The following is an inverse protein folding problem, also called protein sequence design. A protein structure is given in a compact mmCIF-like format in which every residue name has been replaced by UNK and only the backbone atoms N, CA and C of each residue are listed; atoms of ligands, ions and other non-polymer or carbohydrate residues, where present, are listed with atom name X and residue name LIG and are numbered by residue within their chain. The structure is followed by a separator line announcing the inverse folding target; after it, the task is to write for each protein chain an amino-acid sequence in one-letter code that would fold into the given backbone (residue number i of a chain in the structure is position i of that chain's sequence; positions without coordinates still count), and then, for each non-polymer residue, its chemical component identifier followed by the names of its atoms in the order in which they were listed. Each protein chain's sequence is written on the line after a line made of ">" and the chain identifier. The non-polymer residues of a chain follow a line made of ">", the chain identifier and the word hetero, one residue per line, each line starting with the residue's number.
data_IF_414249009094
#
_entry.id   IF_414249009094
#
_cell.length_a   1.000
_cell.length_b   1.000
_cell.length_c   1.000
_cell.angle_alpha   90.00
_cell.angle_beta   90.00
_cell.angle_gamma   90.00
#
_symmetry.space_group_name_H-M   'P 1'
#
loop_
_entity.id
_entity.type
_entity.pdbx_description
1 polymer ?
#
# COMPACT_ATOMS: atom_id res chain seq x y z
N UNK A 1 -7.99 34.58 64.61
CA UNK A 1 -8.90 34.08 64.25
C UNK A 1 -8.90 33.94 62.43
N UNK A 2 -8.00 33.03 62.11
CA UNK A 2 -7.67 32.69 60.93
C UNK A 2 -8.25 31.58 59.75
N UNK A 3 -9.51 32.08 58.80
CA UNK A 3 -9.59 31.69 58.06
C UNK A 3 -8.60 31.20 56.86
N UNK A 4 -8.32 29.96 56.35
CA UNK A 4 -7.62 29.65 55.46
C UNK A 4 -8.83 29.60 54.50
N UNK A 5 -8.28 30.31 52.71
CA UNK A 5 -8.95 29.71 51.48
C UNK A 5 -8.41 28.63 51.39
N UNK A 6 -9.20 27.37 50.55
CA UNK A 6 -8.57 26.09 49.88
C UNK A 6 -8.01 26.79 48.64
N UNK A 7 -6.71 26.02 48.54
CA UNK A 7 -6.41 26.04 46.93
C UNK A 7 -7.37 25.33 46.09
N UNK A 8 -7.95 25.77 45.29
CA UNK A 8 -8.27 25.67 43.71
C UNK A 8 -7.17 24.42 43.06
N UNK A 9 -7.38 23.81 43.29
CA UNK A 9 -6.22 22.58 42.24
C UNK A 9 -6.61 22.97 40.68
N UNK A 10 -5.91 23.62 39.78
CA UNK A 10 -6.17 23.46 38.33
C UNK A 10 -5.98 22.44 38.08
N UNK A 11 -6.99 21.49 37.76
CA UNK A 11 -6.99 20.40 37.20
C UNK A 11 -6.93 21.26 35.12
N UNK A 12 -5.65 21.05 35.07
CA UNK A 12 -5.19 21.02 33.66
C UNK A 12 -5.88 19.81 33.01
N UNK A 13 -7.50 19.56 32.83
CA UNK A 13 -7.61 18.51 31.92
C UNK A 13 -5.83 18.50 30.35
N UNK A 14 -5.26 17.36 30.94
CA UNK A 14 -4.66 17.26 29.52
C UNK A 14 -5.70 16.31 28.81
N UNK A 15 -5.89 17.31 27.94
CA UNK A 15 -6.79 16.50 26.64
C UNK A 15 -5.81 16.06 25.49
N UNK A 16 -5.86 14.43 26.10
CA UNK A 16 -4.58 13.62 25.31
C UNK A 16 -5.63 13.42 24.00
N UNK A 17 -5.15 14.13 23.44
CA UNK A 17 -5.28 14.46 21.83
C UNK A 17 -4.87 13.28 21.70
N UNK A 18 -6.02 11.73 21.67
CA UNK A 18 -5.65 11.05 20.55
C UNK A 18 -5.05 11.34 18.87
N UNK A 19 -4.57 11.20 18.47
CA UNK A 19 -4.44 11.61 17.07
C UNK A 19 -5.08 10.46 16.45
N UNK A 20 -5.92 10.35 16.13
CA UNK A 20 -6.96 9.40 15.12
C UNK A 20 -5.68 8.87 14.39
N UNK A 21 -5.78 7.58 14.10
CA UNK A 21 -5.09 7.83 12.90
C UNK A 21 -5.43 7.70 11.91
N UNK A 22 -5.13 8.77 10.86
CA UNK A 22 -5.83 9.28 9.70
C UNK A 22 -6.48 7.62 9.39
N UNK A 23 -7.85 7.62 9.06
CA UNK A 23 -8.47 6.39 8.96
C UNK A 23 -8.42 6.39 6.94
N UNK A 24 -7.36 5.28 7.15
CA UNK A 24 -8.39 4.90 5.75
C UNK A 24 -9.33 4.09 5.06
N UNK A 25 -10.04 4.93 4.66
CA UNK A 25 -11.74 4.06 3.98
C UNK A 25 -11.63 3.75 2.86
N UNK A 26 -11.88 2.35 2.95
CA UNK A 26 -12.05 1.47 1.28
C UNK A 26 -13.19 1.95 1.45
N UNK A 27 -13.54 2.31 0.00
CA UNK A 27 -14.94 2.72 -0.67
C UNK A 27 -15.20 2.33 -2.18
N UNK A 28 -16.32 0.86 -1.62
CA UNK A 28 -16.84 0.12 -2.45
C UNK A 28 -18.84 0.67 -2.85
N UNK A 29 -18.82 1.09 -3.31
CA UNK A 29 -20.56 1.88 -3.56
C UNK A 29 -21.36 0.68 -3.90
N UNK A 30 -22.17 0.52 -3.32
CA UNK A 30 -23.24 -0.32 -3.87
C UNK A 30 -24.41 -0.27 -5.44
N UNK A 31 -23.70 1.45 -5.85
CA UNK A 31 -24.50 1.51 -6.81
C UNK A 31 -23.88 1.19 -7.91
N UNK A 32 -22.56 0.39 -8.06
CA UNK A 32 -21.45 0.05 -9.44
C UNK A 32 -21.21 -1.68 -8.81
N UNK A 33 -20.92 -1.89 -10.40
CA UNK A 33 -20.56 -3.69 -9.91
C UNK A 33 -19.19 -3.42 -8.74
N UNK A 34 -19.68 -4.14 -8.68
CA UNK A 34 -18.46 -5.29 -7.16
C UNK A 34 -17.33 -5.04 -8.00
N UNK A 35 -15.67 -5.11 -6.89
CA UNK A 35 -14.76 -5.85 -7.42
C UNK A 35 -14.69 -6.87 -8.10
N UNK A 36 -14.12 -7.10 -8.97
CA UNK A 36 -13.97 -8.40 -10.14
C UNK A 36 -12.85 -9.48 -9.28
N UNK A 37 -12.08 -8.75 -8.50
CA UNK A 37 -11.00 -9.29 -8.05
C UNK A 37 -10.88 -8.96 -6.43
N UNK A 38 -9.30 -9.44 -6.01
CA UNK A 38 -9.15 -8.24 -4.33
C UNK A 38 -8.88 -7.11 -4.66
N UNK A 39 -9.25 -6.17 -4.83
CA UNK A 39 -9.21 -4.83 -4.49
C UNK A 39 -10.07 -3.79 -4.10
N UNK A 40 -9.75 -2.83 -3.66
CA UNK A 40 -11.12 -1.71 -3.47
C UNK A 40 -11.28 -0.85 -4.55
N UNK A 41 -12.44 -0.34 -5.40
CA UNK A 41 -12.22 0.41 -5.47
C UNK A 41 -11.92 2.10 -5.94
N UNK A 42 -11.62 2.23 -4.54
CA UNK A 42 -11.38 3.38 -4.12
C UNK A 42 -10.49 3.42 -2.79
N UNK A 43 -9.60 3.88 -2.18
CA UNK A 43 -9.01 4.67 -0.70
C UNK A 43 -9.12 5.86 -0.33
N UNK A 44 -9.53 6.25 0.18
CA UNK A 44 -9.94 7.41 1.32
C UNK A 44 -8.30 7.59 2.00
N UNK A 45 -7.93 8.72 2.04
CA UNK A 45 -6.51 9.10 3.24
C UNK A 45 -6.64 10.43 3.37
N UNK A 46 -6.85 10.36 5.33
CA UNK A 46 -7.12 11.43 5.92
C UNK A 46 -6.01 12.18 5.46
N UNK A 47 -5.84 13.56 5.73
CA UNK A 47 -5.12 14.40 6.17
C UNK A 47 -3.74 14.60 6.62
N UNK A 48 -3.79 14.20 7.30
CA UNK A 48 -2.24 13.71 8.39
C UNK A 48 -1.49 12.92 7.94
N UNK A 49 -1.48 12.20 6.91
CA UNK A 49 -0.57 11.22 6.62
C UNK A 49 0.66 11.44 5.51
N UNK A 50 1.47 10.44 6.21
CA UNK A 50 2.98 10.51 5.41
C UNK A 50 2.45 9.96 3.90
N UNK A 51 2.72 9.93 3.08
CA UNK A 51 2.63 9.34 1.68
C UNK A 51 3.89 8.72 1.16
N UNK A 52 4.09 7.74 0.47
CA UNK A 52 5.29 6.93 -0.22
C UNK A 52 4.93 6.47 -1.36
N UNK A 53 5.16 7.50 -2.58
CA UNK A 53 5.43 7.01 -3.80
C UNK A 53 6.31 5.41 -4.34
N UNK A 54 5.98 4.08 -4.41
CA UNK A 54 6.98 3.49 -4.85
C UNK A 54 7.12 3.85 -6.88
N UNK A 55 8.11 3.87 -6.86
CA UNK A 55 8.61 3.76 -8.35
C UNK A 55 8.20 2.30 -9.21
N UNK A 56 7.89 2.19 -10.34
CA UNK A 56 8.03 0.94 -11.13
C UNK A 56 8.94 -0.06 -10.79
N UNK A 57 8.96 -1.24 -10.05
CA UNK A 57 9.54 -2.40 -9.94
C UNK A 57 9.47 -3.49 -10.70
N UNK A 58 10.50 -3.95 -10.91
CA UNK A 58 11.10 -4.94 -12.02
C UNK A 58 11.53 -5.84 -11.23
N UNK A 59 11.10 -7.73 -11.83
CA UNK A 59 11.37 -8.68 -11.50
C UNK A 59 12.97 -9.05 -11.85
N UNK A 60 13.35 -8.09 -10.79
CA UNK A 60 15.31 -8.22 -10.75
C UNK A 60 15.81 -8.35 -9.41
N UNK A 61 16.61 -9.15 -9.28
CA UNK A 61 17.30 -9.30 -7.82
C UNK A 61 18.67 -8.12 -7.44
N UNK A 62 18.67 -8.36 -6.29
CA UNK A 62 20.14 -7.33 -6.01
C UNK A 62 21.70 -7.21 -7.04
N UNK A 63 21.62 -8.77 -7.39
CA UNK A 63 22.63 -9.07 -8.14
C UNK A 63 22.28 -8.85 -9.65
N UNK A 64 21.37 -8.35 -9.66
CA UNK A 64 20.85 -8.28 -11.07
C UNK A 64 20.54 -9.52 -12.15
N UNK A 65 20.06 -10.98 -11.34
CA UNK A 65 19.27 -11.84 -12.14
C UNK A 65 18.00 -11.51 -11.72
N UNK A 66 17.40 -11.75 -13.19
CA UNK A 66 15.87 -11.77 -13.73
C UNK A 66 15.77 -13.50 -14.03
N UNK A 67 14.51 -13.85 -13.15
CA UNK A 67 13.90 -14.84 -13.29
C UNK A 67 13.37 -14.72 -14.35
N UNK A 68 12.87 -16.55 -15.21
CA UNK A 68 12.33 -16.45 -16.21
C UNK A 68 10.53 -16.55 -15.53
N UNK A 69 10.43 -17.18 -14.40
CA UNK A 69 9.30 -17.27 -14.24
C UNK A 69 8.22 -16.04 -13.60
N UNK A 70 6.71 -15.16 -14.64
CA UNK A 70 6.19 -14.07 -13.98
C UNK A 70 6.23 -14.41 -12.73
N UNK A 71 5.81 -15.12 -11.68
CA UNK A 71 5.71 -15.50 -10.65
C UNK A 71 6.64 -14.72 -9.88
N UNK A 72 7.92 -15.60 -10.17
CA UNK A 72 9.35 -14.77 -9.42
C UNK A 72 9.31 -13.46 -9.83
N UNK A 73 9.20 -13.33 -10.84
CA UNK A 73 9.83 -11.94 -11.01
C UNK A 73 8.74 -10.95 -10.24
N UNK A 74 7.33 -11.59 -9.99
CA UNK A 74 6.17 -10.60 -9.17
C UNK A 74 6.55 -10.61 -7.66
N UNK A 75 7.60 -11.69 -7.31
CA UNK A 75 7.89 -11.94 -5.58
C UNK A 75 8.84 -10.84 -5.77
N UNK A 76 9.99 -10.56 -6.49
CA UNK A 76 11.09 -9.64 -6.47
C UNK A 76 10.34 -8.25 -6.53
N UNK A 77 9.44 -8.06 -7.21
CA UNK A 77 8.69 -6.76 -7.22
C UNK A 77 7.73 -5.91 -6.17
N UNK A 78 7.23 -7.12 -5.50
CA UNK A 78 6.61 -7.01 -4.02
C UNK A 78 8.06 -6.93 -2.82
N UNK A 79 9.08 -7.50 -3.23
CA UNK A 79 10.12 -7.64 -1.92
C UNK A 79 10.40 -6.25 -1.93
N UNK A 80 10.87 -5.50 -3.26
CA UNK A 80 11.44 -4.88 -3.59
C UNK A 80 10.38 -3.54 -2.70
N UNK A 81 9.42 -3.35 -3.11
CA UNK A 81 8.31 -2.44 -2.49
C UNK A 81 8.04 -2.60 -0.97
N UNK A 82 7.99 -3.70 -0.35
CA UNK A 82 8.58 -4.07 1.10
C UNK A 82 9.72 -3.82 1.33
N UNK A 83 10.88 -3.47 0.65
CA UNK A 83 12.32 -3.12 1.40
C UNK A 83 12.29 -1.22 1.33
N UNK A 84 11.79 -0.88 0.06
CA UNK A 84 11.16 0.91 -0.09
C UNK A 84 10.63 1.27 1.29
N UNK A 85 9.11 0.36 1.35
CA UNK A 85 8.06 1.15 2.61
C UNK A 85 9.16 0.77 4.35
N UNK A 86 9.87 -0.45 4.39
CA UNK A 86 10.64 -0.01 5.32
C UNK A 86 11.21 0.57 5.61
N UNK A 87 12.01 1.38 4.85
CA UNK A 87 12.78 2.87 4.65
C UNK A 87 11.73 3.92 5.55
N UNK A 88 10.39 3.67 5.33
CA UNK A 88 9.68 5.02 5.42
C UNK A 88 9.24 4.10 6.72
N UNK A 89 9.04 3.13 7.68
CA UNK A 89 8.76 2.41 8.58
C UNK A 89 7.18 1.78 8.44
N UNK A 90 7.00 2.15 6.95
CA UNK A 90 5.67 1.49 6.70
C UNK A 90 5.61 0.05 6.42
N UNK A 91 4.67 -0.64 6.15
CA UNK A 91 4.54 -2.24 5.80
C UNK A 91 3.75 -2.61 4.67
N UNK A 92 3.86 -3.49 3.84
CA UNK A 92 2.56 -3.73 2.97
C UNK A 92 1.61 -3.53 3.22
N UNK A 93 0.77 -3.61 4.59
CA UNK A 93 -0.78 -2.64 5.01
C UNK A 93 -0.96 -1.57 4.43
N UNK A 94 0.51 -0.59 4.94
CA UNK A 94 -0.38 0.78 4.38
C UNK A 94 -0.01 0.90 2.72
N UNK A 95 -0.15 0.16 1.94
CA UNK A 95 -0.79 0.27 0.75
C UNK A 95 -1.71 1.05 0.45
N UNK A 96 -2.04 2.01 -0.28
CA UNK A 96 -3.47 2.26 -0.44
C UNK A 96 -3.44 1.92 -2.22
N UNK A 97 -2.81 2.19 -2.68
CA UNK A 97 -2.90 2.08 -4.58
C UNK A 97 -2.00 0.86 -5.11
N UNK A 98 -2.24 -0.09 -5.82
CA UNK A 98 -0.91 -0.77 -6.59
C UNK A 98 -1.68 -0.81 -8.57
N UNK A 99 -0.76 -0.14 -9.11
CA UNK A 99 -0.56 0.02 -10.19
C UNK A 99 0.71 -1.37 -10.69
N UNK A 100 -0.02 -2.48 -11.54
CA UNK A 100 0.32 -3.42 -12.38
C UNK A 100 0.35 -3.34 -13.72
N UNK A 101 1.47 -3.63 -14.20
CA UNK A 101 1.30 -4.41 -15.61
C UNK A 101 2.45 -5.90 -15.83
N UNK A 102 1.80 -6.12 -17.05
CA UNK A 102 2.16 -7.76 -17.25
C UNK A 102 2.27 -7.35 -18.74
N UNK A 103 3.40 -7.95 -19.86
CA UNK A 103 3.99 -7.93 -20.52
C UNK A 103 2.93 -8.74 -21.89
N UNK A 104 2.25 -9.80 -20.94
CA UNK A 104 1.33 -10.48 -21.67
C UNK A 104 -0.05 -10.87 -20.75
N UNK A 105 -1.29 -11.37 -21.50
CA UNK A 105 -2.38 -11.95 -20.77
C UNK A 105 -2.39 -13.05 -20.02
N UNK A 106 -1.14 -13.71 -20.21
CA UNK A 106 -1.16 -15.08 -19.94
C UNK A 106 -0.29 -15.06 -18.46
N UNK A 107 0.48 -13.63 -18.31
CA UNK A 107 0.92 -13.07 -16.54
C UNK A 107 0.05 -12.98 -16.12
N UNK A 108 -1.42 -12.82 -15.98
CA UNK A 108 -2.05 -12.26 -15.39
C UNK A 108 -2.98 -13.17 -14.45
N UNK A 109 -2.77 -14.68 -14.63
CA UNK A 109 -2.57 -15.19 -13.35
C UNK A 109 -1.53 -15.38 -12.61
N UNK A 110 -0.81 -15.59 -12.69
CA UNK A 110 0.37 -15.72 -11.98
C UNK A 110 0.78 -14.06 -11.19
N UNK A 111 0.47 -13.40 -11.46
CA UNK A 111 0.69 -11.74 -11.18
C UNK A 111 -0.36 -11.73 -10.09
N UNK A 112 -1.86 -12.50 -10.74
CA UNK A 112 -2.82 -12.06 -9.25
C UNK A 112 -2.62 -12.86 -8.46
N UNK A 113 -2.26 -14.16 -8.44
CA UNK A 113 -1.78 -15.46 -7.70
C UNK A 113 -0.62 -14.75 -6.16
N UNK A 114 0.15 -14.03 -6.93
CA UNK A 114 1.53 -13.14 -6.01
C UNK A 114 0.95 -12.28 -5.17
N UNK A 115 0.26 -11.64 -5.75
CA UNK A 115 -0.49 -10.30 -5.10
C UNK A 115 -1.36 -10.85 -4.03
N UNK A 116 -1.64 -11.90 -3.90
CA UNK A 116 -2.86 -11.95 -2.73
C UNK A 116 -2.12 -12.83 -1.42
N UNK A 117 -0.95 -13.18 -1.86
CA UNK A 117 0.02 -13.87 -0.79
C UNK A 117 1.12 -12.58 -0.30
N UNK A 118 0.88 -11.27 -0.74
CA UNK A 118 1.11 -10.25 -0.30
C UNK A 118 0.04 -9.00 0.55
N UNK A 119 -0.79 -8.94 -0.61
CA UNK A 119 -1.64 -7.83 -0.10
C UNK A 119 -2.31 -8.61 0.92
N UNK A 120 -2.96 -7.50 2.15
CA UNK A 120 -4.21 -8.08 3.46
C UNK A 120 -5.12 -7.65 3.09
N UNK A 121 -5.99 -8.19 3.79
CA UNK A 121 -7.43 -7.78 3.64
C UNK A 121 -7.61 -6.98 4.84
N UNK A 122 -8.64 -5.61 4.83
CA UNK A 122 -8.91 -5.20 3.35
C UNK A 122 -7.81 -4.68 2.34
N UNK A 123 -8.09 -5.10 1.17
CA UNK A 123 -7.30 -4.53 -0.27
C UNK A 123 -7.33 -3.32 -0.36
N UNK A 124 -5.88 -2.44 -0.71
CA UNK A 124 -6.29 -1.10 -1.67
C UNK A 124 -6.62 -1.13 -3.27
N UNK A 125 -6.59 0.27 -3.71
CA UNK A 125 -7.18 0.09 -4.59
C UNK A 125 -6.26 -0.45 -5.33
N UNK A 126 -6.53 -1.31 -6.20
CA UNK A 126 -5.48 -1.60 -7.94
C UNK A 126 -6.16 -1.36 -9.10
N UNK A 127 -5.06 -1.17 -10.28
CA UNK A 127 -5.53 -1.01 -11.73
C UNK A 127 -4.26 -2.76 -12.11
N UNK A 128 -4.95 -3.45 -13.05
CA UNK A 128 -3.76 -4.06 -13.76
C UNK A 128 -3.83 -4.01 -15.03
N UNK A 129 -2.89 -3.74 -16.17
CA UNK A 129 -3.09 -3.69 -17.46
C UNK A 129 -1.77 -4.50 -18.05
N UNK A 130 -2.84 -4.92 -19.34
CA UNK A 130 -1.45 -5.55 -20.33
C UNK A 130 -0.79 -4.26 -21.11
N UNK A 131 0.81 -4.46 -20.96
CA UNK A 131 1.26 -3.44 -21.96
C UNK A 131 2.22 -4.33 -22.78
N UNK A 132 2.35 -3.81 -23.70
CA UNK A 132 3.51 -4.25 -25.13
C UNK A 132 4.98 -4.68 -24.48
N UNK A 133 5.42 -4.43 -23.44
CA UNK A 133 6.70 -4.54 -23.06
C UNK A 133 7.72 -4.11 -22.51
N UNK A 134 8.71 -3.92 -22.12
CA UNK A 134 9.20 -3.37 -20.88
C UNK A 134 10.73 -2.87 -21.67
N UNK A 135 11.82 -2.10 -20.80
CA UNK A 135 13.01 -1.98 -21.24
C UNK A 135 13.59 -2.91 -21.29
N UNK A 136 13.33 -4.10 -21.31
CA UNK A 136 14.02 -5.42 -21.80
C UNK A 136 12.87 -6.23 -21.95
N UNK A 137 13.07 -7.22 -22.70
CA UNK A 137 12.56 -8.28 -23.49
C UNK A 137 11.87 -9.33 -21.93
N UNK A 138 12.60 -9.43 -21.05
CA UNK A 138 12.94 -10.64 -20.02
C UNK A 138 12.03 -10.21 -19.38
N UNK A 139 11.53 -8.69 -19.38
CA UNK A 139 10.72 -8.56 -18.00
C UNK A 139 9.21 -8.75 -18.43
N UNK A 140 8.39 -9.13 -17.33
CA UNK A 140 7.20 -9.72 -17.76
C UNK A 140 6.26 -8.76 -16.93
N UNK A 141 6.82 -8.14 -15.34
CA UNK A 141 5.84 -8.01 -14.57
C UNK A 141 6.50 -6.66 -13.70
N UNK A 142 6.02 -5.19 -13.73
CA UNK A 142 6.05 -4.36 -13.01
C UNK A 142 5.11 -3.60 -12.60
N UNK A 143 5.62 -3.19 -11.32
CA UNK A 143 4.68 -2.93 -10.15
C UNK A 143 5.00 -1.73 -9.79
N UNK A 144 3.87 -0.49 -9.47
CA UNK A 144 4.45 0.56 -8.47
C UNK A 144 3.29 0.30 -7.34
N UNK A 145 3.48 1.39 -6.61
CA UNK A 145 2.86 1.14 -5.62
C UNK A 145 2.44 2.86 -4.62
N UNK A 146 1.54 3.17 -3.80
CA UNK A 146 1.48 4.17 -3.05
C UNK A 146 0.95 4.07 -1.67
N UNK A 147 2.09 4.00 -0.89
CA UNK A 147 1.81 3.95 0.31
C UNK A 147 1.06 5.11 1.40
N UNK A 148 0.35 4.64 2.27
CA UNK A 148 0.19 6.09 3.65
C UNK A 148 -0.11 5.38 4.67
N UNK A 149 0.75 6.56 5.59
CA UNK A 149 0.45 6.45 7.12
C UNK A 149 0.32 7.44 7.72
N UNK A 150 -0.47 7.18 9.03
CA UNK A 150 -0.38 8.34 10.20
C UNK A 150 1.09 8.65 10.44
N UNK A 151 1.09 9.98 10.67
CA UNK A 151 2.57 10.79 11.47
C UNK A 151 2.48 10.12 12.94
#
# INVERSE_FOLDING_TARGET
>A
MSGKPAGNGNRFLRAVFLRERPSMRRLNPDSIHPPFANYAHGVEVGSAARIVFCSGQLGIDRDGLIPDHAEDQTRLCFRAIVAILGEAGMTIEDIVRLNAYVASAEYLGSYMKVRDEFVSNPPPASTLMIVQGFARPEFKVEIEAVAARAS
#
